data_IF_045892974518
#
_entry.id   IF_045892974518
#
_cell.length_a   1.000
_cell.length_b   1.000
_cell.length_c   1.000
_cell.angle_alpha   90.00
_cell.angle_beta   90.00
_cell.angle_gamma   90.00
#
_symmetry.space_group_name_H-M   'P 1'
#
loop_
_entity.id
_entity.type
_entity.pdbx_description
1 polymer ?
#
# COMPACT_ATOMS: atom_id res chain seq x y z
N UNK A 1 -19.26 -2.31 -26.46
CA UNK A 1 -19.39 -0.96 -25.46
C UNK A 1 -18.84 -2.08 -24.35
N UNK A 2 -17.95 -1.87 -24.12
CA UNK A 2 -16.80 -2.76 -22.67
C UNK A 2 -15.81 -1.62 -22.04
N UNK A 3 -15.32 -0.81 -22.80
CA UNK A 3 -14.57 0.28 -22.46
C UNK A 3 -15.06 1.60 -21.59
N UNK A 4 -16.19 1.68 -21.35
CA UNK A 4 -17.09 2.92 -20.90
C UNK A 4 -17.39 2.00 -19.22
N UNK A 5 -16.80 0.82 -18.94
CA UNK A 5 -17.31 0.62 -17.34
C UNK A 5 -16.29 0.65 -16.53
N UNK A 6 -15.01 0.82 -17.16
CA UNK A 6 -13.50 1.16 -16.46
C UNK A 6 -13.45 2.06 -15.98
N UNK A 7 -13.95 3.42 -16.20
CA UNK A 7 -13.76 4.81 -15.95
C UNK A 7 -14.80 5.02 -14.64
N UNK A 8 -15.72 4.03 -14.32
CA UNK A 8 -16.64 4.45 -13.81
C UNK A 8 -16.63 4.46 -12.04
N UNK A 9 -15.23 4.47 -11.92
CA UNK A 9 -14.56 5.07 -10.43
C UNK A 9 -14.46 5.76 -9.65
N UNK A 10 -15.51 7.17 -10.06
CA UNK A 10 -14.95 8.67 -10.01
C UNK A 10 -16.26 8.81 -8.80
N UNK A 11 -15.37 9.04 -7.41
CA UNK A 11 -15.58 9.66 -6.30
C UNK A 11 -16.79 8.46 -5.26
N UNK A 12 -15.48 7.57 -4.62
CA UNK A 12 -15.53 6.72 -3.72
C UNK A 12 -14.41 8.00 -2.59
N UNK A 13 -14.38 8.53 -1.71
CA UNK A 13 -13.59 8.12 -0.77
C UNK A 13 -12.32 7.46 -1.21
N UNK A 14 -11.05 7.74 -1.78
CA UNK A 14 -10.30 6.57 -2.29
C UNK A 14 -9.83 5.98 -0.73
N UNK A 15 -10.07 4.56 -1.06
CA UNK A 15 -10.19 4.14 0.29
C UNK A 15 -8.45 3.64 0.04
N UNK A 16 -7.70 3.42 1.37
CA UNK A 16 -6.52 3.38 1.56
C UNK A 16 -6.02 2.04 0.67
N UNK A 17 -6.86 1.35 0.71
CA UNK A 17 -6.22 -0.09 -0.47
C UNK A 17 -6.59 0.63 -2.15
N UNK A 18 -7.60 1.65 -2.00
CA UNK A 18 -7.28 2.07 -3.49
C UNK A 18 -6.20 3.19 -3.89
N UNK A 19 -5.60 3.77 -2.86
CA UNK A 19 -4.02 4.73 -3.39
C UNK A 19 -3.30 4.18 -3.34
N UNK A 20 -3.06 2.68 -2.11
CA UNK A 20 -2.01 1.57 -2.94
C UNK A 20 -1.52 0.99 -4.16
N UNK A 21 -2.96 0.76 -4.59
CA UNK A 21 -3.26 -0.17 -6.12
C UNK A 21 -3.06 1.48 -7.16
N UNK A 22 -3.19 2.62 -6.95
CA UNK A 22 -2.79 3.98 -7.69
C UNK A 22 -0.74 3.84 -8.00
N UNK A 23 -0.63 3.62 -6.52
CA UNK A 23 0.73 3.82 -6.36
C UNK A 23 1.56 2.90 -7.38
N UNK A 24 1.42 1.70 -7.06
CA UNK A 24 1.98 0.71 -7.67
C UNK A 24 2.07 0.65 -8.97
N UNK A 25 0.95 0.70 -9.72
CA UNK A 25 0.19 1.11 -11.45
C UNK A 25 1.59 2.09 -11.55
N UNK A 26 1.83 3.31 -10.98
CA UNK A 26 2.42 4.41 -11.63
C UNK A 26 3.92 4.11 -11.54
N UNK A 27 4.36 3.52 -10.27
CA UNK A 27 5.66 3.09 -10.50
C UNK A 27 6.19 2.26 -11.49
N UNK A 28 5.59 1.31 -12.45
CA UNK A 28 5.16 0.57 -12.96
C UNK A 28 6.51 -0.23 -12.80
N UNK A 29 6.44 -1.02 -11.69
CA UNK A 29 7.07 -2.20 -11.50
C UNK A 29 7.16 -3.43 -12.51
N UNK A 30 7.84 -4.37 -12.75
CA UNK A 30 8.22 -5.36 -14.12
C UNK A 30 6.67 -6.21 -12.99
N UNK A 31 6.14 -5.99 -12.09
CA UNK A 31 5.19 -7.14 -11.78
C UNK A 31 3.96 -6.84 -12.32
N UNK A 32 3.30 -7.86 -12.59
CA UNK A 32 2.08 -7.70 -13.47
C UNK A 32 1.11 -7.30 -12.54
N UNK A 33 -0.56 -6.92 -13.19
CA UNK A 33 -1.56 -6.05 -12.26
C UNK A 33 -2.02 -6.70 -11.20
N UNK A 34 -2.11 -8.21 -11.57
CA UNK A 34 -2.36 -9.23 -10.91
C UNK A 34 -1.52 -9.56 -9.30
N UNK A 35 -0.16 -9.03 -9.42
CA UNK A 35 0.57 -9.04 -8.36
C UNK A 35 0.35 -8.13 -7.64
N UNK A 36 -0.09 -6.74 -8.41
CA UNK A 36 0.48 -5.50 -7.58
C UNK A 36 -1.15 -5.52 -6.59
N UNK A 37 -2.19 -6.27 -7.31
CA UNK A 37 -3.60 -6.09 -6.23
C UNK A 37 -3.06 -7.01 -5.03
N UNK A 38 -2.65 -7.85 -5.53
CA UNK A 38 -2.40 -9.14 -4.01
C UNK A 38 -1.02 -8.30 -3.00
N UNK A 39 0.37 -7.60 -3.80
CA UNK A 39 1.25 -6.83 -2.72
C UNK A 39 -0.08 -5.70 -2.27
N UNK A 40 -0.84 -4.98 -2.82
CA UNK A 40 -1.57 -4.37 -1.95
C UNK A 40 -2.74 -4.85 -0.70
N UNK A 41 -3.28 -5.83 -0.95
CA UNK A 41 -4.22 -6.57 -0.06
C UNK A 41 -3.27 -6.98 0.93
N UNK A 42 -2.07 -7.90 0.52
CA UNK A 42 -1.18 -8.39 1.81
C UNK A 42 -0.71 -7.08 2.61
N UNK A 43 -0.49 -5.43 1.94
CA UNK A 43 -0.22 -4.82 2.89
C UNK A 43 -1.47 -4.26 3.94
N UNK A 44 -2.52 -4.03 3.06
CA UNK A 44 -3.63 -3.39 3.91
C UNK A 44 -4.04 -4.65 5.01
N UNK A 45 -3.72 -5.74 4.47
CA UNK A 45 -4.12 -6.89 5.99
C UNK A 45 -3.61 -6.60 7.07
N UNK A 46 -2.16 -6.66 6.85
CA UNK A 46 -0.98 -6.34 7.23
C UNK A 46 -1.16 -5.14 8.70
N UNK A 47 -1.05 -4.01 7.34
CA UNK A 47 -1.46 -2.68 8.43
C UNK A 47 -2.64 -2.06 9.88
N UNK A 48 -3.60 -3.42 9.29
CA UNK A 48 -5.15 -3.46 9.57
C UNK A 48 -4.21 -4.28 11.08
N UNK A 49 -3.34 -5.44 11.15
CA UNK A 49 -3.23 -5.78 12.09
C UNK A 49 -2.38 -5.52 13.25
N UNK A 50 -1.15 -4.64 12.61
CA UNK A 50 -0.34 -3.93 13.27
C UNK A 50 -0.59 -2.31 13.94
N UNK A 51 -1.52 -1.77 13.19
CA UNK A 51 -2.00 -0.26 13.85
C UNK A 51 -2.83 -0.68 15.43
N UNK A 52 -2.24 0.72 16.21
CA UNK A 52 -3.47 0.74 16.93
C UNK A 52 -3.39 2.01 17.17
N UNK A 53 -4.38 2.33 18.13
CA UNK A 53 -4.65 4.12 18.37
C UNK A 53 -3.16 4.62 18.49
N UNK A 54 -3.37 5.71 18.30
CA UNK A 54 -2.03 6.60 17.79
C UNK A 54 -0.72 6.06 17.54
N UNK A 55 -0.46 5.02 16.98
CA UNK A 55 0.51 4.32 16.89
C UNK A 55 1.61 5.54 15.98
N UNK A 56 0.99 6.50 14.63
CA UNK A 56 1.74 7.40 14.64
C UNK A 56 2.72 8.57 15.16
N UNK A 57 1.97 8.81 16.77
CA UNK A 57 2.69 9.29 17.39
C UNK A 57 3.54 9.02 18.16
N UNK A 58 4.41 7.46 18.10
CA UNK A 58 4.83 6.90 18.87
C UNK A 58 6.31 6.52 17.68
N UNK A 59 7.23 6.39 18.44
CA UNK A 59 8.62 6.15 17.22
C UNK A 59 8.49 4.42 17.53
N UNK A 60 7.82 3.42 18.27
CA UNK A 60 7.53 2.19 18.45
C UNK A 60 6.39 2.10 17.33
N UNK A 61 5.68 2.67 17.47
CA UNK A 61 4.76 2.40 16.31
C UNK A 61 4.76 2.56 15.03
N UNK A 62 5.74 2.99 14.75
CA UNK A 62 6.31 3.92 13.60
C UNK A 62 7.24 2.55 13.11
N UNK A 63 7.98 2.47 14.28
CA UNK A 63 9.09 1.60 13.55
C UNK A 63 8.25 -0.24 13.29
N UNK A 64 6.90 -0.17 14.20
CA UNK A 64 6.53 -1.82 13.91
C UNK A 64 5.96 -1.73 12.68
N UNK A 65 5.26 -0.88 12.10
CA UNK A 65 4.20 -0.38 10.92
C UNK A 65 5.59 -0.38 9.56
N UNK A 66 6.34 0.26 9.85
CA UNK A 66 7.57 -0.08 8.94
C UNK A 66 8.33 -0.95 8.99
N UNK A 67 8.54 -1.92 10.02
CA UNK A 67 8.98 -3.48 9.74
C UNK A 67 8.42 -4.47 9.43
N UNK A 68 7.28 -4.35 9.68
CA UNK A 68 6.08 -5.05 9.10
C UNK A 68 5.71 -4.84 7.20
N UNK A 69 5.23 -3.65 6.88
CA UNK A 69 5.48 -3.69 5.70
C UNK A 69 6.78 -3.58 4.95
N UNK A 70 8.34 -3.59 5.34
CA UNK A 70 9.16 -4.19 4.31
C UNK A 70 9.22 -5.40 4.69
N UNK A 71 8.92 -5.99 5.32
CA UNK A 71 8.33 -7.93 5.29
C UNK A 71 7.80 -8.05 4.40
N UNK A 72 6.42 -7.05 4.12
CA UNK A 72 5.45 -7.78 3.32
C UNK A 72 5.69 -7.32 1.62
N UNK A 73 6.95 -6.28 1.67
CA UNK A 73 7.44 -6.02 0.07
C UNK A 73 8.65 -6.80 -0.38
N UNK A 74 9.19 -7.11 1.19
CA UNK A 74 10.44 -8.48 1.21
C UNK A 74 9.16 -10.18 0.13
N UNK A 75 8.49 -10.58 0.38
CA UNK A 75 7.89 -11.35 -0.27
C UNK A 75 7.99 -11.41 -1.72
N UNK A 76 7.76 -10.25 -2.38
CA UNK A 76 7.91 -9.56 -3.81
C UNK A 76 8.52 -9.06 -4.18
N UNK A 77 9.98 -9.38 -3.58
CA UNK A 77 11.30 -8.84 -3.79
C UNK A 77 11.73 -7.24 -3.80
N UNK A 78 10.31 -6.80 -3.40
CA UNK A 78 10.62 -5.34 -3.72
C UNK A 78 11.05 -4.12 -2.55
N UNK A 79 11.39 -4.98 -1.38
CA UNK A 79 12.06 -4.31 -0.18
C UNK A 79 12.92 -3.77 -0.04
N UNK A 80 13.65 -3.75 -1.13
CA UNK A 80 15.15 -2.89 -2.14
C UNK A 80 14.77 -1.41 -2.19
N UNK A 81 14.09 -1.54 -2.47
CA UNK A 81 13.16 0.03 -3.42
C UNK A 81 12.81 0.79 -2.56
N UNK A 82 13.72 1.55 -2.15
CA UNK A 82 13.60 2.97 -1.04
C UNK A 82 12.68 3.43 -1.51
N UNK A 83 12.24 3.80 -3.00
CA UNK A 83 11.35 5.02 -3.16
C UNK A 83 9.99 4.01 -3.04
N UNK A 84 10.05 3.18 -3.65
CA UNK A 84 8.35 2.52 -3.11
C UNK A 84 8.08 2.22 -1.96
N UNK A 85 9.14 1.70 -1.15
CA UNK A 85 8.92 1.73 0.63
C UNK A 85 8.29 2.90 1.33
N UNK A 86 9.06 4.26 0.89
CA UNK A 86 8.97 5.64 1.60
C UNK A 86 7.46 5.85 1.02
N UNK A 87 6.93 5.82 -0.60
CA UNK A 87 5.52 6.40 -0.87
C UNK A 87 4.71 5.62 0.11
N UNK A 88 4.92 4.27 -0.07
CA UNK A 88 4.21 3.61 1.09
C UNK A 88 3.73 3.79 1.97
N UNK A 89 4.77 3.37 2.73
CA UNK A 89 4.94 4.02 3.98
C UNK A 89 4.34 5.56 4.30
N UNK A 90 4.08 6.41 3.47
CA UNK A 90 3.93 7.79 3.64
C UNK A 90 2.13 7.32 3.54
N UNK A 91 1.45 6.82 2.30
CA UNK A 91 0.33 6.58 2.27
C UNK A 91 -0.18 5.66 3.24
N UNK A 92 0.50 4.95 4.50
CA UNK A 92 0.27 3.71 5.25
C UNK A 92 -0.42 4.95 6.55
N UNK A 93 0.86 6.20 6.97
CA UNK A 93 0.58 7.12 7.63
C UNK A 93 -0.52 7.99 7.51
N UNK A 94 -1.09 8.64 5.95
CA UNK A 94 -1.99 9.13 5.90
C UNK A 94 -3.14 8.63 6.12
N UNK A 95 -2.95 7.52 5.64
CA UNK A 95 -4.95 6.84 6.03
C UNK A 95 -5.39 5.70 7.07
N UNK A 96 -4.15 5.26 7.89
CA UNK A 96 -4.58 4.49 8.49
C UNK A 96 -4.17 4.39 10.24
#
# INVERSE_FOLDING_TARGET
>A
MQAEKELAVALQEKTPQAALTELFLELKTDQTPAVVERIVADIDAIVRVVRFPGWQQSNQGEREVQKNLRKALLKYKLHKDQLLFDRAYGYIKEYY
#
